data_IF_466866762964
#
_entry.id   IF_466866762964
#
_cell.length_a   1.000
_cell.length_b   1.000
_cell.length_c   1.000
_cell.angle_alpha   90.00
_cell.angle_beta   90.00
_cell.angle_gamma   90.00
#
_symmetry.space_group_name_H-M   'P 1'
#
loop_
_entity.id
_entity.type
_entity.pdbx_description
1 polymer ?
#
# COMPACT_ATOMS: atom_id res chain seq x y z
N UNK A 1 5.90 -7.26 14.72
CA UNK A 1 5.47 -8.01 12.99
C UNK A 1 6.34 -7.40 12.00
N UNK A 2 7.01 -8.36 11.56
CA UNK A 2 8.26 -7.61 10.78
C UNK A 2 7.59 -7.60 9.24
N UNK A 3 6.70 -8.20 8.98
CA UNK A 3 6.04 -8.00 7.69
C UNK A 3 4.58 -8.11 7.35
N UNK A 4 3.69 -7.08 6.76
CA UNK A 4 2.44 -6.69 6.43
C UNK A 4 2.02 -6.43 5.59
N UNK A 5 1.38 -7.91 5.00
CA UNK A 5 0.69 -7.95 3.61
C UNK A 5 -0.52 -7.07 3.85
N UNK A 6 -0.44 -6.47 2.47
CA UNK A 6 -2.02 -5.20 2.63
C UNK A 6 -2.47 -5.42 1.03
N UNK A 7 -3.70 -5.45 1.03
CA UNK A 7 -4.77 -5.57 -0.13
C UNK A 7 -5.35 -4.25 -0.32
N UNK A 8 -5.44 -4.22 -1.15
CA UNK A 8 -6.10 -3.18 -2.03
C UNK A 8 -7.37 -3.22 -3.00
N UNK A 9 -7.98 -2.28 -3.63
CA UNK A 9 -9.02 -1.76 -4.40
C UNK A 9 -7.74 -1.79 -5.36
N UNK A 10 -6.97 -0.92 -5.09
CA UNK A 10 -5.50 -0.35 -6.14
C UNK A 10 -4.58 0.29 -5.06
N UNK A 11 -3.34 0.46 -5.86
CA UNK A 11 -2.42 0.88 -5.60
C UNK A 11 -1.88 2.02 -6.75
N UNK A 12 -0.81 2.67 -6.12
CA UNK A 12 -0.49 3.57 -7.19
C UNK A 12 1.14 4.08 -6.90
N UNK A 13 1.82 4.14 -7.08
CA UNK A 13 3.41 4.20 -7.83
C UNK A 13 3.71 4.76 -6.79
N UNK A 14 3.29 5.55 -5.71
CA UNK A 14 3.68 6.28 -4.37
C UNK A 14 3.43 5.57 -3.30
N UNK A 15 2.80 4.35 -3.91
CA UNK A 15 2.20 3.43 -2.59
C UNK A 15 1.22 3.69 -1.96
N UNK A 16 0.54 4.73 -2.51
CA UNK A 16 -1.20 4.95 -1.45
C UNK A 16 -2.33 3.53 -2.04
N UNK A 17 -3.11 3.77 -1.50
CA UNK A 17 -3.51 2.23 -1.66
C UNK A 17 -5.40 3.53 -1.58
N UNK A 18 -6.30 2.61 -1.94
CA UNK A 18 -7.71 2.48 -2.23
C UNK A 18 -7.86 1.04 -1.28
N UNK A 19 -8.51 1.32 0.13
CA UNK A 19 -8.96 0.17 0.66
C UNK A 19 -10.31 0.32 0.52
N UNK A 20 -11.31 -0.34 1.56
CA UNK A 20 -13.20 -0.04 1.64
C UNK A 20 -13.40 0.52 2.43
N UNK A 21 -12.39 1.25 3.29
CA UNK A 21 -13.12 2.79 3.73
C UNK A 21 -13.08 2.59 5.31
N UNK A 22 -12.67 1.56 5.75
CA UNK A 22 -12.62 0.93 7.14
C UNK A 22 -11.34 1.45 8.21
N UNK A 23 -10.67 1.99 7.22
CA UNK A 23 -9.30 2.66 8.35
C UNK A 23 -8.59 1.43 8.88
N UNK A 24 -8.97 0.36 8.88
CA UNK A 24 -8.06 -0.57 9.39
C UNK A 24 -6.62 -0.59 9.43
N UNK A 25 -6.00 -0.65 8.43
CA UNK A 25 -4.59 -0.46 8.04
C UNK A 25 -4.12 0.51 8.72
N UNK A 26 -4.37 1.57 8.57
CA UNK A 26 -4.03 2.99 8.84
C UNK A 26 -3.69 3.19 10.38
N UNK A 27 -4.68 2.49 11.25
CA UNK A 27 -4.71 2.11 12.72
C UNK A 27 -3.79 1.46 13.49
N UNK A 28 -3.46 -0.08 12.14
CA UNK A 28 -2.43 -0.89 12.78
C UNK A 28 -1.17 -0.28 12.84
N UNK A 29 -1.06 0.37 11.26
CA UNK A 29 0.10 0.69 10.91
C UNK A 29 0.79 2.17 12.24
N UNK A 30 0.03 3.01 12.88
CA UNK A 30 -0.15 3.53 13.96
C UNK A 30 0.86 2.81 15.37
N UNK A 31 0.55 1.30 15.30
CA UNK A 31 1.02 0.57 16.15
C UNK A 31 2.10 -0.50 15.83
N UNK A 32 2.41 -0.40 15.08
CA UNK A 32 3.66 -1.18 14.35
C UNK A 32 4.54 -0.53 13.20
N UNK A 33 6.19 -0.73 13.42
CA UNK A 33 6.90 -0.30 12.65
C UNK A 33 7.02 -1.89 12.04
N UNK A 34 6.30 -2.30 10.64
CA UNK A 34 6.27 -3.18 9.91
C UNK A 34 6.76 -2.92 8.60
N UNK A 35 7.28 -3.79 7.86
CA UNK A 35 7.42 -3.73 5.84
C UNK A 35 6.18 -3.99 5.74
N UNK A 36 5.97 -3.56 4.92
CA UNK A 36 4.40 -2.90 3.95
C UNK A 36 4.18 -3.59 2.79
N UNK A 37 3.90 -4.93 2.63
CA UNK A 37 3.25 -5.11 1.05
C UNK A 37 2.69 -5.06 0.91
N UNK A 38 2.03 -4.08 -0.70
CA UNK A 38 0.75 -3.84 -1.10
C UNK A 38 0.74 -5.00 -2.18
N UNK A 39 -0.11 -5.81 -2.38
CA UNK A 39 -0.22 -7.17 -2.68
C UNK A 39 -1.88 -6.48 -3.80
N UNK A 40 -1.72 -6.32 -5.30
CA UNK A 40 -2.81 -6.08 -6.06
C UNK A 40 -2.81 -6.81 -7.99
N UNK A 41 -3.74 -6.75 -8.62
CA UNK A 41 -3.90 -6.80 -10.11
C UNK A 41 -2.85 -6.16 -10.77
N UNK A 42 -2.61 -6.61 -12.33
CA UNK A 42 -2.00 -5.46 -12.99
C UNK A 42 -3.02 -4.45 -13.06
N UNK A 43 -4.23 -4.83 -13.49
CA UNK A 43 -4.91 -3.34 -13.79
C UNK A 43 -5.49 -2.52 -12.47
N UNK A 44 -5.12 -2.80 -11.22
CA UNK A 44 -5.27 -2.30 -10.14
C UNK A 44 -4.12 -1.38 -9.78
N UNK A 45 -3.14 -1.13 -10.58
CA UNK A 45 -2.18 -0.75 -10.08
C UNK A 45 -1.94 0.81 -11.29
N UNK A 46 -2.49 1.91 -10.73
CA UNK A 46 -2.48 3.15 -11.48
C UNK A 46 -1.69 4.02 -11.31
N UNK A 47 -1.59 5.02 -11.93
CA UNK A 47 -0.44 6.01 -11.95
C UNK A 47 -0.40 6.95 -10.36
N UNK A 48 -1.68 7.32 -10.35
CA UNK A 48 -2.09 8.23 -9.02
C UNK A 48 -3.55 8.08 -8.42
N UNK A 49 -3.24 8.32 -7.33
CA UNK A 49 -4.78 8.05 -5.91
C UNK A 49 -4.88 9.01 -5.58
N UNK A 50 -5.77 9.12 -5.34
CA UNK A 50 -6.32 10.48 -3.77
C UNK A 50 -5.47 9.59 -2.58
N UNK A 51 -5.25 10.51 -1.90
CA UNK A 51 -4.49 10.44 -0.96
C UNK A 51 -4.68 11.10 0.42
N UNK A 52 -5.05 10.97 1.30
CA UNK A 52 -5.00 12.04 2.47
C UNK A 52 -3.73 11.72 3.13
N UNK A 53 -3.25 12.75 4.15
CA UNK A 53 -2.07 13.11 4.68
C UNK A 53 -2.30 11.99 5.85
N UNK A 54 -2.88 11.03 5.98
CA UNK A 54 -3.02 10.07 7.36
C UNK A 54 -2.66 8.59 6.78
N UNK A 55 -2.75 8.91 5.66
CA UNK A 55 -2.81 7.45 4.60
C UNK A 55 -1.13 6.78 4.65
N UNK A 56 -0.85 6.30 4.80
CA UNK A 56 0.53 5.32 5.17
C UNK A 56 0.66 4.70 4.19
N UNK A 57 1.77 4.70 3.16
CA UNK A 57 1.71 4.33 2.14
C UNK A 57 3.15 3.10 2.12
N UNK A 58 2.83 1.98 1.32
CA UNK A 58 3.75 0.84 1.35
C UNK A 58 5.14 0.95 0.88
N UNK A 59 5.39 0.35 1.54
CA UNK A 59 7.38 -0.18 1.09
C UNK A 59 7.29 -0.75 -0.26
N UNK A 60 6.46 -1.48 -0.56
CA UNK A 60 6.34 -2.33 -1.96
C UNK A 60 5.25 -2.90 -2.34
N UNK A 61 5.49 -3.32 -3.76
CA UNK A 61 3.92 -3.58 -4.48
C UNK A 61 4.30 -4.79 -5.15
N UNK A 62 3.83 -5.58 -5.43
CA UNK A 62 3.88 -6.91 -5.77
C UNK A 62 2.20 -7.04 -6.61
N UNK A 63 2.73 -7.19 -8.06
CA UNK A 63 1.33 -7.26 -8.98
C UNK A 63 1.54 -8.73 -9.51
N UNK A 64 0.68 -9.03 -10.43
CA UNK A 64 1.14 -10.26 -11.64
C UNK A 64 1.86 -11.00 -11.89
N UNK A 65 2.09 -9.59 -12.59
CA UNK A 65 3.42 -9.13 -13.43
C UNK A 65 5.34 -8.86 -13.04
N UNK A 66 4.67 -7.80 -11.93
CA UNK A 66 6.39 -7.40 -11.15
C UNK A 66 6.15 -6.67 -10.02
N UNK A 67 7.31 -6.77 -9.36
CA UNK A 67 7.75 -6.25 -8.15
C UNK A 67 8.42 -4.79 -8.34
N UNK A 68 7.55 -4.04 -7.14
CA UNK A 68 8.35 -2.17 -7.24
C UNK A 68 8.43 -2.14 -5.61
N UNK A 69 9.80 -1.67 -5.99
CA UNK A 69 10.23 -1.68 -4.47
C UNK A 69 10.38 0.03 -4.93
N UNK A 70 9.72 0.94 -3.79
CA UNK A 70 9.28 2.42 -3.37
C UNK A 70 9.79 2.99 -2.05
N UNK A 71 11.02 3.61 -2.58
CA UNK A 71 11.75 4.07 -1.71
C UNK A 71 11.43 5.95 -1.23
N UNK A 72 11.61 4.98 0.13
CA UNK A 72 10.53 6.59 1.19
C UNK A 72 11.81 7.25 1.58
N UNK A 73 11.67 8.59 0.58
CA UNK A 73 12.52 9.79 1.37
C UNK A 73 11.92 10.14 2.44
#
# INVERSE_FOLDING_TARGET
>A
IDLVVVPGLGFDLSGHRIGYGGGFYDTLFEHVDSFKLGMVIDDCLLENLPADPHDVPVNCIVTGSRTLYLDQQ
#
